data_IF_766140566201
#
_entry.id   IF_766140566201
#
_cell.length_a   1.000
_cell.length_b   1.000
_cell.length_c   1.000
_cell.angle_alpha   90.00
_cell.angle_beta   90.00
_cell.angle_gamma   90.00
#
_symmetry.space_group_name_H-M   'P 1'
#
loop_
_entity.id
_entity.type
_entity.pdbx_description
1 polymer ?
#
# COMPACT_ATOMS: atom_id res chain seq x y z
N UNK A 1 -24.84 -68.00 54.50
CA UNK A 1 -23.41 -67.84 55.34
C UNK A 1 -22.49 -66.94 55.42
N UNK A 2 -22.96 -66.04 56.65
CA UNK A 2 -21.66 -65.78 57.61
C UNK A 2 -20.80 -65.30 56.94
N UNK A 3 -20.67 -64.03 57.73
CA UNK A 3 -20.81 -63.72 58.89
C UNK A 3 -19.78 -62.59 59.68
N UNK A 4 -20.08 -61.24 60.27
CA UNK A 4 -19.36 -60.71 61.60
C UNK A 4 -18.51 -59.25 61.45
N UNK A 5 -18.93 -58.32 61.42
CA UNK A 5 -18.51 -58.06 63.17
C UNK A 5 -17.55 -57.18 63.35
N UNK A 6 -17.47 -56.09 63.73
CA UNK A 6 -18.06 -55.00 65.10
C UNK A 6 -17.13 -54.56 65.84
N UNK A 7 -17.54 -52.90 66.49
CA UNK A 7 -16.94 -52.43 67.45
C UNK A 7 -15.35 -52.15 67.22
N UNK A 8 -15.02 -50.96 67.63
CA UNK A 8 -15.57 -50.03 67.96
C UNK A 8 -13.92 -49.59 69.38
N UNK A 9 -13.84 -48.50 69.39
CA UNK A 9 -13.60 -47.32 70.77
C UNK A 9 -11.93 -47.44 70.54
N UNK A 10 -11.56 -46.27 71.04
CA UNK A 10 -10.00 -45.86 72.45
C UNK A 10 -9.48 -45.63 71.86
N UNK A 11 -8.45 -44.50 71.74
CA UNK A 11 -7.24 -43.98 71.68
C UNK A 11 -6.33 -42.73 71.73
N UNK A 12 -7.34 -41.88 72.32
CA UNK A 12 -6.47 -41.09 72.36
C UNK A 12 -5.01 -40.86 73.17
N UNK A 13 -3.89 -40.56 72.47
CA UNK A 13 -2.70 -40.94 72.83
C UNK A 13 -2.13 -39.29 72.92
N UNK A 14 -2.96 -38.74 74.08
CA UNK A 14 -1.66 -37.39 74.64
C UNK A 14 0.07 -37.60 74.82
N UNK A 15 0.58 -37.41 74.15
CA UNK A 15 2.15 -37.30 74.47
C UNK A 15 2.29 -36.27 75.02
N UNK A 16 2.26 -36.05 76.33
CA UNK A 16 2.87 -34.89 77.35
C UNK A 16 4.21 -34.99 77.41
N UNK A 17 5.14 -33.57 76.97
CA UNK A 17 6.50 -33.59 77.39
C UNK A 17 6.60 -32.70 76.70
N UNK A 18 6.35 -31.18 78.28
CA UNK A 18 7.26 -30.67 78.94
C UNK A 18 7.72 -29.38 78.56
N UNK A 19 7.98 -28.41 78.45
CA UNK A 19 8.85 -27.14 78.53
C UNK A 19 9.22 -26.01 77.11
N UNK A 20 9.23 -25.09 76.96
CA UNK A 20 9.88 -24.07 76.74
C UNK A 20 8.99 -23.02 75.79
N UNK A 21 8.98 -21.87 76.31
CA UNK A 21 8.05 -20.92 75.16
C UNK A 21 8.89 -20.72 74.34
N UNK A 22 8.96 -20.09 72.57
CA UNK A 22 8.69 -19.62 72.04
C UNK A 22 7.96 -19.91 70.65
N UNK A 23 7.16 -19.01 70.35
CA UNK A 23 6.56 -18.51 68.96
C UNK A 23 4.88 -19.63 68.55
N UNK A 24 3.84 -18.66 68.55
CA UNK A 24 3.00 -19.24 67.73
C UNK A 24 3.60 -20.11 66.28
N UNK A 25 4.02 -21.32 65.84
CA UNK A 25 4.01 -22.12 65.11
C UNK A 25 2.63 -22.40 64.57
N UNK A 26 1.97 -21.71 63.30
CA UNK A 26 0.83 -21.97 62.97
C UNK A 26 0.93 -23.34 61.84
N UNK A 27 0.91 -24.46 62.80
CA UNK A 27 0.64 -26.00 61.64
C UNK A 27 -0.63 -25.91 61.39
N UNK A 28 -1.21 -25.49 60.34
CA UNK A 28 -2.67 -25.83 59.74
C UNK A 28 -2.29 -27.25 59.21
N UNK A 29 -3.31 -28.72 59.41
CA UNK A 29 -3.80 -29.28 59.25
C UNK A 29 -3.78 -29.06 57.58
N UNK A 30 -2.95 -29.94 56.95
CA UNK A 30 -2.86 -29.82 55.24
C UNK A 30 -4.13 -31.36 55.15
N UNK A 31 -5.21 -30.62 54.83
CA UNK A 31 -6.11 -31.37 54.14
C UNK A 31 -5.67 -31.29 52.40
N UNK A 32 -5.80 -32.21 51.96
CA UNK A 32 -4.96 -32.80 50.75
C UNK A 32 -5.82 -31.89 49.63
N UNK A 33 -6.31 -31.00 49.62
CA UNK A 33 -7.20 -29.94 49.48
C UNK A 33 -6.98 -28.70 49.20
N UNK A 34 -6.43 -27.95 48.24
CA UNK A 34 -6.23 -26.47 48.48
C UNK A 34 -7.58 -25.38 48.51
N UNK A 35 -7.98 -24.60 49.17
CA UNK A 35 -8.99 -23.85 48.86
C UNK A 35 -8.96 -23.26 47.67
N UNK A 36 -10.00 -22.88 46.90
CA UNK A 36 -10.10 -22.40 45.48
C UNK A 36 -10.27 -21.21 45.63
N UNK A 37 -11.00 -20.20 46.80
CA UNK A 37 -10.96 -18.90 46.97
C UNK A 37 -10.43 -18.62 48.01
N UNK A 38 -10.29 -17.18 48.71
CA UNK A 38 -10.50 -16.90 49.97
C UNK A 38 -11.29 -16.47 50.35
N UNK A 39 -12.84 -17.27 49.92
CA UNK A 39 -14.17 -17.35 50.76
C UNK A 39 -13.94 -19.16 51.32
N UNK A 40 -13.34 -20.18 50.86
CA UNK A 40 -13.11 -21.09 51.00
C UNK A 40 -12.52 -21.11 52.26
N UNK A 41 -11.09 -20.43 51.81
CA UNK A 41 -10.40 -20.23 52.79
C UNK A 41 -11.13 -19.40 54.52
N UNK A 42 -11.68 -18.34 54.25
CA UNK A 42 -12.64 -18.09 55.01
C UNK A 42 -13.61 -19.38 55.90
N UNK A 43 -13.87 -19.68 55.28
CA UNK A 43 -14.88 -20.45 55.97
C UNK A 43 -15.01 -21.60 56.54
N UNK A 44 -13.41 -21.98 55.83
CA UNK A 44 -12.56 -23.45 56.81
C UNK A 44 -11.83 -22.80 58.49
N UNK A 45 -11.65 -21.32 58.40
CA UNK A 45 -11.14 -20.97 59.56
C UNK A 45 -12.10 -20.19 60.63
N UNK A 46 -12.71 -21.19 61.22
CA UNK A 46 -13.30 -21.16 62.76
C UNK A 46 -12.61 -20.28 63.65
N UNK A 47 -13.41 -19.08 63.74
CA UNK A 47 -12.86 -17.64 64.47
C UNK A 47 -11.89 -16.95 64.69
N UNK A 48 -11.30 -16.58 63.22
CA UNK A 48 -10.07 -15.18 63.16
C UNK A 48 -10.79 -14.81 62.16
N UNK A 49 -11.23 -13.37 61.78
CA UNK A 49 -10.88 -12.34 61.10
C UNK A 49 -9.41 -11.95 60.44
N UNK A 50 -8.84 -13.41 60.11
CA UNK A 50 -7.21 -12.67 59.88
C UNK A 50 -7.00 -12.61 58.57
N UNK A 51 -6.38 -11.33 58.34
CA UNK A 51 -6.11 -10.33 57.22
C UNK A 51 -4.53 -11.16 57.21
N UNK A 52 -4.46 -11.84 56.30
CA UNK A 52 -2.70 -12.83 55.36
C UNK A 52 -2.70 -13.02 54.10
N UNK A 53 -1.26 -13.73 53.73
CA UNK A 53 -1.48 -14.51 53.12
C UNK A 53 -2.00 -15.60 52.85
N UNK A 54 -2.64 -16.03 52.00
CA UNK A 54 -3.20 -17.24 51.98
C UNK A 54 -2.87 -18.24 50.52
N UNK A 55 -2.68 -19.39 50.64
CA UNK A 55 -2.08 -20.57 49.24
C UNK A 55 -4.06 -20.87 48.96
N UNK A 56 -4.08 -20.71 47.70
CA UNK A 56 -4.92 -20.77 47.13
C UNK A 56 -4.75 -21.97 45.78
N UNK A 57 -5.52 -22.76 45.52
CA UNK A 57 -5.49 -23.99 44.06
C UNK A 57 -7.00 -23.70 43.06
N UNK A 58 -7.68 -22.71 42.03
CA UNK A 58 -8.07 -23.04 41.40
C UNK A 58 -8.72 -23.86 40.59
N UNK A 59 -9.87 -24.58 40.38
CA UNK A 59 -9.62 -25.28 39.90
C UNK A 59 -9.33 -25.34 38.45
N UNK A 60 -8.79 -26.68 37.91
CA UNK A 60 -7.93 -26.41 36.47
C UNK A 60 -6.32 -25.59 36.26
N UNK A 61 -6.44 -24.84 37.25
CA UNK A 61 -5.04 -24.40 37.37
C UNK A 61 -3.56 -25.29 37.45
N UNK A 62 -2.47 -25.40 37.00
CA UNK A 62 -1.84 -25.93 37.15
C UNK A 62 -0.92 -25.79 38.91
N UNK A 63 -0.75 -24.87 39.12
CA UNK A 63 -0.01 -24.41 40.55
C UNK A 63 -1.07 -24.00 41.68
N UNK A 64 -0.52 -24.02 42.98
CA UNK A 64 -1.29 -22.86 43.87
C UNK A 64 -0.41 -21.81 43.95
N UNK A 65 -1.26 -20.93 44.35
CA UNK A 65 -0.51 -19.46 43.72
C UNK A 65 -1.03 -18.95 45.27
N UNK A 66 -0.16 -17.83 45.78
CA UNK A 66 -0.87 -16.85 47.01
C UNK A 66 -1.49 -15.76 46.96
N UNK A 67 -2.42 -15.34 47.49
CA UNK A 67 -2.83 -13.90 47.63
C UNK A 67 -2.90 -13.33 48.89
N UNK A 68 -3.06 -12.20 48.41
CA UNK A 68 -3.32 -10.79 49.61
C UNK A 68 -3.64 -10.14 48.59
N UNK A 69 -4.65 -9.22 50.23
CA UNK A 69 -5.05 -7.47 49.38
C UNK A 69 -4.52 -6.41 50.11
N UNK A 70 -3.82 -6.16 49.21
CA UNK A 70 -2.79 -4.39 49.93
C UNK A 70 -1.89 -4.17 48.80
N UNK A 71 -2.58 -2.47 48.24
CA UNK A 71 -1.60 -1.39 48.25
C UNK A 71 -1.04 -0.83 49.27
N UNK A 72 0.24 -0.11 49.95
CA UNK A 72 0.68 0.72 50.40
C UNK A 72 1.47 2.09 49.87
N UNK A 73 1.93 2.19 49.59
CA UNK A 73 3.40 3.37 49.22
C UNK A 73 3.74 3.47 47.58
N UNK A 74 3.54 2.94 46.84
CA UNK A 74 3.19 3.76 45.11
C UNK A 74 5.20 3.63 44.87
N UNK A 75 5.46 2.54 45.44
CA UNK A 75 7.19 2.22 44.96
C UNK A 75 7.02 1.47 43.52
N UNK A 76 6.21 0.82 42.97
CA UNK A 76 6.36 0.08 42.16
C UNK A 76 5.53 0.48 40.97
N UNK A 77 6.78 0.95 39.37
CA UNK A 77 6.00 1.67 38.71
C UNK A 77 5.25 1.32 37.84
N UNK A 78 4.27 1.47 36.95
CA UNK A 78 3.37 0.97 36.19
C UNK A 78 3.23 0.79 35.00
N UNK A 79 4.98 1.15 34.31
CA UNK A 79 5.42 1.28 32.73
C UNK A 79 6.19 0.01 32.95
N UNK A 80 5.56 -1.21 32.71
CA UNK A 80 5.81 -2.44 32.72
C UNK A 80 5.70 -3.44 31.06
N UNK A 81 6.74 -4.12 30.80
CA UNK A 81 5.94 -4.54 29.72
C UNK A 81 4.65 -6.01 30.15
N UNK A 82 4.40 -6.09 29.06
CA UNK A 82 2.92 -7.02 28.51
C UNK A 82 3.20 -8.29 29.52
N UNK A 83 4.18 -9.18 29.58
CA UNK A 83 5.10 -9.97 29.87
C UNK A 83 4.37 -9.98 31.84
N UNK A 84 5.12 -9.00 32.47
CA UNK A 84 4.97 -8.92 33.91
C UNK A 84 3.59 -8.77 34.25
N UNK A 85 2.40 -7.89 33.51
CA UNK A 85 0.93 -7.93 33.87
C UNK A 85 0.50 -9.33 33.71
N UNK A 86 1.32 -10.49 32.64
CA UNK A 86 0.72 -11.44 32.23
C UNK A 86 0.76 -12.27 33.64
N UNK A 87 2.05 -12.36 33.97
CA UNK A 87 2.72 -13.25 35.21
C UNK A 87 2.14 -12.36 36.44
N UNK A 88 2.32 -11.35 36.71
CA UNK A 88 2.47 -10.78 37.35
C UNK A 88 3.49 -10.37 38.39
N UNK A 89 3.73 -9.10 38.75
CA UNK A 89 4.84 -8.76 39.70
C UNK A 89 4.70 -8.06 41.47
N UNK A 90 5.84 -7.80 41.76
CA UNK A 90 5.44 -7.36 42.68
C UNK A 90 5.83 -8.44 44.10
N UNK A 91 5.36 -7.76 45.13
CA UNK A 91 5.98 -9.03 46.95
C UNK A 91 4.47 -8.70 47.72
N UNK A 92 3.82 -9.94 47.88
CA UNK A 92 2.23 -9.83 48.72
C UNK A 92 2.72 -9.70 50.13
N UNK A 93 3.57 -9.24 50.03
CA UNK A 93 3.72 -8.56 51.52
C UNK A 93 3.42 -7.12 51.92
N UNK A 94 4.19 -6.33 50.68
CA UNK A 94 3.51 -4.91 50.23
C UNK A 94 2.93 -4.56 48.96
N UNK A 95 3.29 -4.14 47.52
CA UNK A 95 2.54 -4.01 46.17
C UNK A 95 2.64 -5.18 45.51
N UNK A 96 1.77 -5.92 45.09
CA UNK A 96 2.17 -6.77 43.70
C UNK A 96 0.84 -6.49 42.67
N UNK A 97 0.74 -6.99 41.45
CA UNK A 97 -0.19 -7.50 40.84
C UNK A 97 -0.59 -8.93 40.60
N UNK A 98 -1.46 -9.38 41.39
CA UNK A 98 -1.60 -10.79 41.11
C UNK A 98 -0.94 -11.28 39.75
N UNK A 99 -1.13 -11.27 38.30
CA UNK A 99 -1.45 -11.35 37.14
C UNK A 99 -2.51 -12.01 36.59
N UNK A 100 -2.73 -11.00 35.33
CA UNK A 100 -3.66 -11.12 34.33
C UNK A 100 -4.03 -12.29 34.15
N UNK A 101 -3.01 -13.58 34.08
CA UNK A 101 -3.50 -15.26 33.62
C UNK A 101 -4.30 -15.74 34.95
N UNK A 102 -3.92 -15.59 36.24
CA UNK A 102 -4.18 -16.03 37.88
C UNK A 102 -5.55 -15.32 37.68
N UNK A 103 -5.79 -13.78 37.57
CA UNK A 103 -6.98 -13.25 37.58
C UNK A 103 -8.25 -13.87 36.92
N UNK A 104 -8.11 -14.18 35.37
CA UNK A 104 -8.27 -14.82 34.06
C UNK A 104 -9.05 -16.05 34.70
N UNK A 105 -8.34 -16.85 35.22
CA UNK A 105 -9.02 -18.40 35.92
C UNK A 105 -9.69 -17.78 36.91
N UNK A 106 -9.53 -16.95 37.70
CA UNK A 106 -10.15 -16.54 38.95
C UNK A 106 -11.33 -16.28 38.53
N UNK A 107 -11.36 -15.40 38.25
CA UNK A 107 -13.03 -14.80 38.32
C UNK A 107 -13.78 -15.31 37.30
N UNK A 108 -13.08 -16.56 36.43
CA UNK A 108 -14.52 -17.22 35.77
C UNK A 108 -14.57 -18.44 36.24
N UNK A 109 -14.29 -18.83 37.92
CA UNK A 109 -14.96 -20.35 38.58
C UNK A 109 -16.09 -19.74 39.00
N UNK A 110 -16.32 -18.53 39.17
CA UNK A 110 -17.56 -18.31 39.73
C UNK A 110 -17.99 -16.62 39.81
N UNK A 111 -19.00 -16.47 40.48
CA UNK A 111 -19.61 -14.91 40.24
C UNK A 111 -18.52 -14.22 41.46
N UNK A 112 -17.53 -13.18 41.29
CA UNK A 112 -16.89 -12.38 41.56
C UNK A 112 -16.94 -10.95 41.85
N UNK A 113 -16.70 -10.68 42.69
CA UNK A 113 -17.42 -8.77 42.68
C UNK A 113 -15.88 -8.43 43.12
N UNK A 114 -15.81 -6.74 42.21
CA UNK A 114 -14.52 -6.60 42.06
C UNK A 114 -14.95 -5.27 42.94
N UNK A 115 -14.07 -5.20 43.92
CA UNK A 115 -14.14 -3.66 44.88
C UNK A 115 -12.59 -2.96 44.74
N UNK A 116 -12.79 -1.96 44.31
CA UNK A 116 -11.36 -1.12 44.21
C UNK A 116 -11.28 0.01 45.18
N UNK A 117 -10.62 -0.21 46.38
CA UNK A 117 -10.71 0.98 47.52
C UNK A 117 -9.48 1.88 47.21
N UNK A 118 -10.14 3.52 47.26
CA UNK A 118 -9.22 4.42 46.82
C UNK A 118 -9.14 5.15 48.33
N UNK A 119 -7.51 5.68 48.11
CA UNK A 119 -7.62 6.57 49.37
C UNK A 119 -6.82 8.34 48.86
N UNK A 120 -7.86 8.93 48.94
CA UNK A 120 -7.26 11.01 48.78
C UNK A 120 -7.36 11.51 50.32
N UNK A 121 -6.37 13.07 49.72
CA UNK A 121 -6.44 13.89 50.32
C UNK A 121 -7.83 14.19 51.14
N UNK A 122 -9.12 13.84 50.40
CA UNK A 122 -10.69 14.15 50.83
C UNK A 122 -11.24 13.42 51.63
N UNK A 123 -10.13 12.34 51.65
CA UNK A 123 -11.03 10.90 52.33
C UNK A 123 -11.16 9.40 51.45
N UNK A 124 -11.42 8.52 51.89
CA UNK A 124 -11.49 7.08 51.14
C UNK A 124 -12.93 6.79 50.58
N UNK A 125 -12.82 6.64 49.36
CA UNK A 125 -13.69 6.29 48.53
C UNK A 125 -13.52 4.82 47.93
N UNK A 126 -14.62 4.30 47.58
CA UNK A 126 -14.45 2.59 46.88
C UNK A 126 -15.93 2.83 45.74
N UNK A 127 -14.84 1.46 45.00
CA UNK A 127 -16.35 1.35 43.83
C UNK A 127 -16.21 -0.20 44.05
N UNK A 128 -17.34 -0.60 43.51
CA UNK A 128 -17.59 -2.06 43.67
C UNK A 128 -18.56 -2.46 41.93
N UNK A 129 -18.58 -3.46 41.99
CA UNK A 129 -19.05 -4.49 40.86
C UNK A 129 -19.91 -5.25 41.22
N UNK A 130 -20.46 -5.81 41.09
CA UNK A 130 -21.22 -6.92 41.55
C UNK A 130 -20.94 -8.51 41.18
N UNK A 131 -20.36 -7.83 39.80
CA UNK A 131 -19.58 -9.05 38.61
C UNK A 131 -18.03 -8.75 38.17
N UNK A 132 -17.37 -9.37 38.50
CA UNK A 132 -16.38 -9.11 37.65
C UNK A 132 -15.77 -10.08 36.91
N UNK A 133 -15.34 -10.06 35.82
CA UNK A 133 -15.00 -11.34 34.71
C UNK A 133 -13.60 -10.81 33.78
N UNK A 134 -12.82 -11.24 33.57
CA UNK A 134 -11.99 -10.91 32.41
C UNK A 134 -11.44 -12.07 31.61
N UNK A 135 -11.82 -11.80 30.37
CA UNK A 135 -10.88 -13.26 29.68
C UNK A 135 -9.55 -13.32 29.62
N UNK A 136 -9.41 -14.56 28.99
CA UNK A 136 -7.91 -15.10 28.93
C UNK A 136 -7.21 -14.57 28.01
N UNK A 137 -6.04 -14.77 27.59
CA UNK A 137 -4.71 -14.26 27.00
C UNK A 137 -5.82 -13.96 25.39
N UNK A 138 -5.87 -15.14 24.71
CA UNK A 138 -6.55 -14.68 23.22
C UNK A 138 -7.44 -13.68 23.23
N UNK A 139 -8.24 -13.01 24.22
CA UNK A 139 -8.80 -12.11 24.75
C UNK A 139 -7.88 -10.83 25.21
N UNK A 140 -6.66 -11.04 25.35
CA UNK A 140 -5.99 -10.08 26.20
C UNK A 140 -6.36 -9.56 26.82
N UNK A 141 -6.82 -10.32 27.86
CA UNK A 141 -7.58 -10.45 29.09
C UNK A 141 -8.61 -8.90 29.26
N UNK A 142 -8.92 -8.47 28.65
CA UNK A 142 -10.47 -7.71 28.44
C UNK A 142 -11.65 -8.19 29.20
N UNK A 143 -11.75 -7.02 30.33
CA UNK A 143 -12.63 -7.34 31.14
C UNK A 143 -14.05 -7.91 30.24
N UNK A 144 -14.58 -8.56 30.51
CA UNK A 144 -15.76 -9.63 29.33
C UNK A 144 -17.03 -9.02 30.12
N UNK A 145 -16.95 -8.81 31.51
CA UNK A 145 -18.28 -9.07 32.51
C UNK A 145 -17.78 -7.82 33.42
N UNK A 146 -18.61 -6.54 33.57
CA UNK A 146 -18.85 -5.92 34.76
C UNK A 146 -20.13 -6.07 35.36
N UNK A 147 -20.67 -5.68 36.40
CA UNK A 147 -21.74 -6.15 37.15
C UNK A 147 -22.27 -4.45 37.34
N UNK A 148 -23.15 -4.36 38.40
CA UNK A 148 -24.22 -3.33 38.53
C UNK A 148 -22.75 -2.11 39.26
N UNK A 149 -22.86 -1.40 39.19
CA UNK A 149 -21.91 -0.46 40.06
C UNK A 149 -22.40 -0.19 41.39
N UNK A 150 -21.40 0.07 42.16
CA UNK A 150 -22.08 0.96 43.47
C UNK A 150 -20.54 1.38 44.22
N UNK A 151 -21.00 2.80 44.78
CA UNK A 151 -19.79 3.14 45.14
C UNK A 151 -19.77 4.64 45.59
N UNK A 152 -18.58 5.15 46.24
CA UNK A 152 -19.04 6.66 46.81
C UNK A 152 -18.06 7.51 46.02
N UNK A 153 -17.37 7.30 44.73
CA UNK A 153 -17.05 8.47 43.81
C UNK A 153 -18.10 8.32 42.85
N UNK A 154 -18.13 9.48 42.87
CA UNK A 154 -19.06 10.14 42.24
C UNK A 154 -18.93 10.25 40.10
N UNK A 155 -17.74 9.77 40.39
CA UNK A 155 -17.47 9.54 38.68
C UNK A 155 -16.99 7.95 38.91
N UNK A 156 -17.95 7.86 37.61
CA UNK A 156 -17.69 6.46 36.75
C UNK A 156 -16.26 6.28 36.34
N UNK A 157 -15.38 4.95 36.50
CA UNK A 157 -14.56 4.69 35.64
C UNK A 157 -14.41 5.22 34.41
N UNK A 158 -13.79 5.67 33.67
CA UNK A 158 -14.07 6.18 32.27
C UNK A 158 -12.86 5.53 31.37
N UNK A 159 -14.00 4.49 31.26
CA UNK A 159 -13.13 3.76 29.98
C UNK A 159 -13.02 4.05 28.41
N UNK A 160 -11.62 4.08 28.02
CA UNK A 160 -11.77 4.32 26.39
C UNK A 160 -12.13 3.54 25.86
N UNK A 161 -12.95 4.12 24.53
CA UNK A 161 -13.30 2.92 23.38
C UNK A 161 -12.11 2.35 23.07
N UNK A 162 -12.87 1.07 21.91
CA UNK A 162 -12.08 0.32 21.48
C UNK A 162 -10.58 0.89 20.82
N UNK A 163 -9.54 0.51 20.79
CA UNK A 163 -7.99 1.19 20.35
C UNK A 163 -7.98 2.71 20.72
N UNK A 164 -8.68 3.04 21.93
CA UNK A 164 -7.93 4.67 22.49
C UNK A 164 -7.24 4.10 24.13
N UNK A 165 -6.60 4.68 24.37
CA UNK A 165 -5.68 4.84 25.36
C UNK A 165 -6.15 6.54 26.47
N UNK A 166 -6.67 6.45 27.34
CA UNK A 166 -6.61 7.54 28.27
C UNK A 166 -5.15 8.11 28.54
N UNK A 167 -4.94 9.27 28.56
CA UNK A 167 -3.97 10.00 28.47
C UNK A 167 -4.04 11.89 27.94
N UNK A 168 -3.17 12.52 28.39
CA UNK A 168 -3.30 14.09 27.91
C UNK A 168 -3.46 13.98 26.17
N UNK A 169 -4.25 14.84 25.93
CA UNK A 169 -4.90 15.06 24.31
C UNK A 169 -3.81 16.05 23.66
N UNK A 170 -2.45 15.16 22.47
CA UNK A 170 -1.68 15.45 22.15
C UNK A 170 -1.64 15.57 20.51
N UNK A 171 -1.33 15.92 20.09
CA UNK A 171 -1.50 15.43 18.40
C UNK A 171 -1.76 14.21 17.72
N UNK A 172 -2.76 14.00 17.19
CA UNK A 172 -3.50 12.88 16.66
C UNK A 172 -3.40 12.63 14.95
N UNK A 173 -2.53 11.56 14.66
CA UNK A 173 -2.90 11.03 13.72
C UNK A 173 -4.36 10.50 13.03
N UNK A 174 -4.69 11.37 11.56
CA UNK A 174 -5.50 10.77 10.89
C UNK A 174 -5.87 9.95 10.05
N UNK A 175 -6.89 9.78 9.47
CA UNK A 175 -6.85 9.17 8.20
C UNK A 175 -6.57 10.14 7.02
N UNK A 176 -7.13 11.42 6.99
CA UNK A 176 -6.94 11.95 6.30
C UNK A 176 -5.79 13.08 6.27
N UNK A 177 -4.85 12.88 7.47
CA UNK A 177 -3.56 13.12 7.53
C UNK A 177 -2.47 12.57 8.56
N UNK A 178 -2.26 11.98 7.63
CA UNK A 178 -0.83 10.18 8.84
C UNK A 178 -0.13 11.20 9.40
N UNK A 179 0.46 11.99 8.70
CA UNK A 179 1.89 12.33 9.54
C UNK A 179 1.54 13.88 9.90
N UNK A 180 0.44 14.35 9.93
CA UNK A 180 0.12 15.99 10.86
C UNK A 180 -0.76 15.63 11.91
N UNK A 181 -0.87 16.59 12.21
CA UNK A 181 -1.34 16.90 13.80
C UNK A 181 -2.85 17.73 13.93
N UNK A 182 -3.85 16.43 14.31
CA UNK A 182 -4.83 17.05 14.88
C UNK A 182 -5.18 17.28 15.82
N UNK A 183 -5.21 18.76 16.55
CA UNK A 183 -5.69 19.38 17.68
C UNK A 183 -6.72 19.65 18.15
N UNK A 184 -7.57 19.25 17.93
CA UNK A 184 -9.22 19.52 17.79
C UNK A 184 -9.57 18.93 18.89
N UNK A 185 -9.27 18.48 20.04
CA UNK A 185 -9.09 18.45 21.49
C UNK A 185 -9.49 19.66 22.34
N UNK A 186 -10.22 19.59 22.79
CA UNK A 186 -11.05 20.62 24.32
C UNK A 186 -10.75 20.50 25.40
N UNK A 187 -10.07 19.38 25.65
CA UNK A 187 -9.86 18.81 27.26
C UNK A 187 -8.08 18.37 27.21
N UNK A 188 -7.70 18.76 28.86
CA UNK A 188 -6.58 18.32 28.77
C UNK A 188 -6.10 17.07 28.73
N UNK A 189 -7.06 16.16 29.22
CA UNK A 189 -6.84 14.75 29.82
C UNK A 189 -7.89 14.17 28.73
N UNK A 190 -8.29 13.01 28.51
CA UNK A 190 -9.03 12.75 27.62
C UNK A 190 -8.48 11.17 26.87
N UNK A 191 -9.45 10.23 26.46
CA UNK A 191 -9.70 9.06 25.76
C UNK A 191 -8.86 9.88 23.86
N UNK A 192 -7.46 8.96 23.96
CA UNK A 192 -7.05 9.50 22.47
C UNK A 192 -6.74 7.88 21.96
N UNK A 193 -6.46 8.11 20.58
CA UNK A 193 -5.95 6.94 19.90
C UNK A 193 -5.02 6.16 20.15
N UNK A 194 -4.83 5.43 20.66
CA UNK A 194 -3.70 3.77 20.90
C UNK A 194 -2.35 4.24 19.63
N UNK A 195 -1.23 3.72 20.49
CA UNK A 195 -0.36 4.07 19.36
C UNK A 195 -0.34 3.21 18.07
N UNK A 196 -0.28 3.38 16.77
CA UNK A 196 -0.41 2.79 15.15
C UNK A 196 -2.04 2.75 14.90
N UNK A 197 -2.44 3.36 15.63
CA UNK A 197 -4.23 3.90 15.15
C UNK A 197 -4.27 4.92 14.86
N UNK A 198 -4.89 5.41 13.62
CA UNK A 198 -5.66 6.84 12.98
C UNK A 198 -6.85 7.40 13.48
N UNK A 199 -7.14 8.07 13.90
CA UNK A 199 -8.30 8.87 13.87
C UNK A 199 -9.08 8.94 12.77
N UNK A 200 -10.19 8.36 12.46
CA UNK A 200 -11.54 8.36 12.05
C UNK A 200 -13.20 8.52 12.53
N UNK A 201 -13.48 9.95 12.57
CA UNK A 201 -14.07 10.56 13.17
C UNK A 201 -14.19 10.61 14.55
N UNK A 202 -15.18 9.50 15.03
CA UNK A 202 -15.02 9.34 16.86
C UNK A 202 -14.21 8.27 16.99
N UNK A 203 -13.84 7.42 15.87
CA UNK A 203 -13.03 5.55 16.22
C UNK A 203 -11.51 6.05 15.80
N UNK A 204 -10.56 4.95 16.57
CA UNK A 204 -9.69 4.67 16.40
C UNK A 204 -9.70 3.75 15.34
N UNK A 205 -9.00 3.40 14.13
CA UNK A 205 -9.10 2.69 13.65
C UNK A 205 -7.40 2.23 12.80
N UNK A 206 -6.81 0.87 12.71
CA UNK A 206 -5.58 1.09 12.00
C UNK A 206 -5.48 1.20 10.56
N UNK A 207 -4.33 1.37 10.14
CA UNK A 207 -3.63 1.84 8.91
C UNK A 207 -4.48 1.47 7.79
N UNK A 208 -4.98 0.46 7.16
CA UNK A 208 -5.01 -0.30 6.48
C UNK A 208 -7.11 -0.20 6.84
N UNK A 209 -7.82 0.80 7.55
CA UNK A 209 -8.91 0.62 7.59
C UNK A 209 -9.48 2.11 7.10
N UNK A 210 -8.48 2.82 6.59
CA UNK A 210 -8.40 4.36 5.84
C UNK A 210 -8.91 4.09 4.18
N UNK A 211 -9.30 4.87 3.71
CA UNK A 211 -9.91 4.63 2.33
C UNK A 211 -8.89 4.96 1.86
N UNK A 212 -7.68 5.50 1.33
CA UNK A 212 -6.38 5.76 0.91
C UNK A 212 -5.60 4.93 1.25
N UNK A 213 -5.38 4.01 1.81
CA UNK A 213 -4.46 2.68 2.16
C UNK A 213 -3.90 2.15 1.14
N UNK A 214 -2.38 2.06 1.18
CA UNK A 214 -1.20 1.34 0.22
C UNK A 214 -0.90 0.34 0.82
N UNK A 215 -0.66 -0.98 0.96
CA UNK A 215 0.33 -1.58 1.19
C UNK A 215 1.58 -1.55 1.08
N UNK A 216 2.11 -1.30 1.97
CA UNK A 216 3.91 -1.01 1.80
C UNK A 216 4.19 0.41 2.23
N UNK A 217 3.19 1.41 1.40
CA UNK A 217 3.51 2.85 1.77
C UNK A 217 2.81 3.39 2.68
N UNK A 218 1.46 2.71 3.16
CA UNK A 218 0.73 3.75 4.36
C UNK A 218 -0.42 4.26 3.82
N UNK A 219 -0.93 5.25 4.39
CA UNK A 219 -2.28 6.36 4.13
C UNK A 219 -1.68 7.46 3.23
N UNK A 220 -2.10 7.36 2.13
CA UNK A 220 -1.77 8.46 0.82
C UNK A 220 -2.68 9.86 1.86
N UNK A 221 -2.01 11.19 1.30
CA UNK A 221 -2.76 12.45 1.92
C UNK A 221 -3.93 12.70 0.97
N UNK A 222 -5.36 13.08 0.92
CA UNK A 222 -6.30 13.37 0.06
C UNK A 222 -5.29 14.36 -1.33
N UNK A 223 -6.17 14.02 -2.38
CA UNK A 223 -5.89 14.43 -3.42
C UNK A 223 -4.38 14.46 -3.64
N UNK A 224 -4.26 13.86 -3.41
CA UNK A 224 -2.39 12.91 -3.50
C UNK A 224 -2.75 11.84 -4.91
N UNK A 225 -1.75 11.94 -5.44
CA UNK A 225 -1.28 10.72 -6.36
C UNK A 225 0.12 10.08 -6.27
N UNK A 226 -0.11 8.18 -6.04
CA UNK A 226 0.68 7.60 -6.11
C UNK A 226 0.80 6.46 -7.56
N UNK A 227 2.42 6.32 -7.64
CA UNK A 227 2.75 6.04 -9.08
C UNK A 227 4.07 4.78 -8.19
N UNK A 228 3.74 3.80 -8.70
CA UNK A 228 4.75 3.04 -7.97
C UNK A 228 6.26 2.87 -8.63
N UNK A 229 7.57 2.31 -8.44
CA UNK A 229 8.67 2.66 -8.59
C UNK A 229 9.10 2.06 -10.08
N UNK A 230 7.96 0.78 -10.81
CA UNK A 230 8.46 0.73 -12.32
C UNK A 230 6.96 1.52 -13.19
N UNK A 231 6.04 2.26 -12.80
CA UNK A 231 5.12 2.98 -12.96
C UNK A 231 4.15 1.75 -14.01
N UNK A 232 3.93 0.69 -13.30
CA UNK A 232 2.72 0.18 -13.86
C UNK A 232 1.46 0.22 -12.77
N UNK A 233 1.33 0.98 -12.01
CA UNK A 233 -0.09 1.17 -11.24
C UNK A 233 0.16 2.61 -10.76
N UNK A 234 -0.76 3.59 -11.51
CA UNK A 234 -0.97 4.97 -10.61
C UNK A 234 -2.19 5.06 -9.54
N UNK A 235 -2.40 5.03 -8.71
CA UNK A 235 -3.45 5.18 -7.61
C UNK A 235 -4.00 6.49 -7.01
N UNK A 236 -5.35 7.15 -7.06
CA UNK A 236 -5.51 8.70 -6.72
C UNK A 236 -6.00 8.33 -5.54
N UNK A 237 -6.09 9.26 -3.93
CA UNK A 237 -6.93 9.70 -3.59
C UNK A 237 -7.65 10.56 -3.17
N UNK A 238 -9.15 10.14 -3.38
CA UNK A 238 -9.84 10.94 -3.23
C UNK A 238 -11.13 10.78 -2.25
N UNK A 239 -11.95 11.87 -2.24
CA UNK A 239 -13.01 12.16 -0.69
C UNK A 239 -13.52 10.56 -0.91
N UNK A 240 -14.20 9.82 -2.38
CA UNK A 240 -14.53 8.99 -2.42
C UNK A 240 -13.48 7.39 -1.92
N UNK A 241 -12.29 7.66 -1.44
CA UNK A 241 -10.91 6.56 -1.10
C UNK A 241 -10.38 6.36 -2.72
N UNK A 242 -9.40 5.22 -2.55
CA UNK A 242 -8.05 5.46 -3.34
C UNK A 242 -9.23 4.83 -4.67
N UNK A 243 -8.51 5.00 -5.58
CA UNK A 243 -8.52 4.20 -7.07
C UNK A 243 -7.61 4.41 -7.73
N UNK A 244 -7.50 3.41 -7.88
CA UNK A 244 -6.18 2.89 -8.79
C UNK A 244 -5.87 2.47 -10.39
N UNK A 245 -5.38 2.80 -11.38
CA UNK A 245 -5.55 2.09 -12.59
C UNK A 245 -4.26 1.19 -13.05
N UNK A 246 -4.69 -0.16 -13.23
CA UNK A 246 -3.89 -1.28 -13.35
C UNK A 246 -3.03 -0.88 -14.64
N UNK A 247 -3.97 -0.14 -15.71
CA UNK A 247 -3.34 -0.05 -17.25
C UNK A 247 -2.37 0.84 -17.34
N UNK A 248 -2.29 1.94 -15.91
CA UNK A 248 -0.97 2.86 -15.93
C UNK A 248 0.21 2.22 -16.60
N UNK A 249 0.93 2.99 -17.96
CA UNK A 249 2.02 2.64 -18.52
C UNK A 249 2.74 3.77 -19.07
N UNK A 250 4.05 3.92 -19.21
CA UNK A 250 4.57 5.51 -20.07
C UNK A 250 4.56 4.72 -21.25
N UNK A 251 4.66 6.33 -22.39
CA UNK A 251 4.45 5.90 -23.46
C UNK A 251 5.93 5.55 -24.07
N UNK A 252 5.99 4.99 -25.17
CA UNK A 252 7.26 4.04 -25.56
C UNK A 252 8.20 5.28 -25.87
N UNK A 253 8.00 6.52 -25.97
CA UNK A 253 8.80 7.79 -26.00
C UNK A 253 9.00 8.46 -24.73
N UNK A 254 8.96 7.77 -23.19
CA UNK A 254 8.75 7.81 -22.36
C UNK A 254 9.12 7.14 -21.13
N UNK A 255 9.85 8.32 -20.37
CA UNK A 255 10.73 7.39 -18.93
C UNK A 255 10.07 7.17 -17.83
N UNK A 256 9.74 6.21 -17.33
CA UNK A 256 9.61 6.60 -15.78
C UNK A 256 10.93 6.59 -14.88
N UNK A 257 10.44 7.87 -14.37
CA UNK A 257 11.67 8.32 -13.08
C UNK A 257 11.31 9.89 -12.33
N UNK A 258 11.78 9.70 -11.27
CA UNK A 258 11.79 10.69 -10.38
C UNK A 258 11.96 11.93 -10.65
N UNK A 259 11.22 12.92 -10.50
CA UNK A 259 11.66 14.85 -10.96
C UNK A 259 10.83 15.68 -10.11
N UNK A 260 11.86 16.01 -9.01
CA UNK A 260 10.72 17.18 -7.99
C UNK A 260 10.08 16.60 -7.32
N UNK A 261 10.48 14.90 -6.54
CA UNK A 261 9.84 14.25 -5.70
C UNK A 261 8.38 13.73 -6.40
N UNK A 262 8.28 14.01 -7.44
CA UNK A 262 7.29 13.58 -7.80
C UNK A 262 7.91 11.86 -8.93
N UNK A 263 7.59 10.96 -9.08
CA UNK A 263 7.30 9.70 -9.92
C UNK A 263 6.78 9.63 -10.58
N UNK A 264 6.81 9.99 -12.09
CA UNK A 264 5.55 9.68 -12.86
C UNK A 264 6.59 9.26 -14.13
N UNK A 265 5.95 8.66 -15.49
CA UNK A 265 6.18 9.06 -16.99
C UNK A 265 6.05 10.36 -17.17
N UNK A 266 7.72 10.46 -17.85
CA UNK A 266 8.19 12.18 -18.34
C UNK A 266 8.63 11.53 -19.64
N UNK A 267 7.73 12.20 -20.58
CA UNK A 267 8.64 11.95 -22.47
C UNK A 267 9.73 11.90 -22.46
N UNK A 268 10.37 11.60 -23.24
CA UNK A 268 11.83 11.72 -23.75
C UNK A 268 11.88 13.30 -24.56
N UNK A 269 13.05 14.15 -24.60
CA UNK A 269 13.39 14.82 -25.28
C UNK A 269 12.89 15.45 -26.84
N UNK A 270 12.25 16.03 -27.10
CA UNK A 270 11.85 16.58 -28.45
C UNK A 270 10.42 16.03 -28.56
N UNK A 271 9.70 15.40 -27.65
CA UNK A 271 8.21 15.04 -26.81
C UNK A 271 7.41 15.47 -25.98
N UNK A 272 6.21 16.21 -26.43
CA UNK A 272 5.46 16.77 -25.26
C UNK A 272 4.16 16.10 -25.45
N UNK A 273 3.85 15.79 -23.32
CA UNK A 273 2.64 15.61 -23.18
C UNK A 273 2.09 14.84 -22.24
N UNK A 274 1.72 13.87 -21.66
CA UNK A 274 1.68 13.75 -19.96
C UNK A 274 2.47 12.34 -19.75
N UNK A 275 3.14 11.39 -20.71
CA UNK A 275 3.70 10.69 -20.36
C UNK A 275 3.54 9.19 -20.66
N UNK A 276 1.99 9.24 -20.70
CA UNK A 276 1.12 8.15 -20.68
C UNK A 276 0.86 8.14 -22.74
N UNK A 277 0.77 9.26 -23.02
CA UNK A 277 1.02 9.79 -24.30
C UNK A 277 2.40 11.02 -25.18
N UNK A 278 2.91 10.53 -25.22
CA UNK A 278 3.88 11.94 -25.92
C UNK A 278 3.74 11.44 -27.44
N UNK A 279 3.92 13.27 -27.50
CA UNK A 279 3.75 13.49 -28.99
C UNK A 279 4.91 14.20 -29.72
N UNK A 280 5.49 14.15 -30.83
CA UNK A 280 6.55 15.29 -31.25
C UNK A 280 5.88 16.59 -31.39
N UNK A 281 6.16 18.22 -30.99
CA UNK A 281 5.53 19.21 -31.57
C UNK A 281 6.01 19.57 -33.00
N UNK A 282 7.03 18.97 -33.36
CA UNK A 282 7.46 18.94 -34.98
C UNK A 282 7.09 18.16 -35.41
N UNK A 283 5.94 18.15 -36.39
CA UNK A 283 5.88 17.00 -37.33
C UNK A 283 6.38 17.49 -38.90
N UNK A 284 7.12 16.71 -39.04
CA UNK A 284 8.11 16.89 -40.28
C UNK A 284 6.85 16.46 -41.43
N UNK A 285 6.47 17.30 -42.35
CA UNK A 285 5.84 17.04 -43.42
C UNK A 285 6.37 15.99 -44.51
N UNK A 286 8.08 16.23 -44.56
CA UNK A 286 8.98 15.39 -45.98
C UNK A 286 10.40 15.61 -45.51
N UNK A 287 11.20 14.94 -45.78
CA UNK A 287 12.75 14.93 -45.51
C UNK A 287 13.36 16.12 -45.69
N UNK A 288 12.42 17.50 -46.28
CA UNK A 288 13.20 18.63 -46.84
C UNK A 288 13.39 19.30 -45.45
N UNK A 289 11.79 19.15 -44.84
CA UNK A 289 11.58 20.13 -43.43
C UNK A 289 12.00 19.35 -42.57
N UNK A 290 12.59 17.70 -42.66
CA UNK A 290 13.87 17.33 -41.59
C UNK A 290 15.02 17.98 -41.93
N UNK A 291 15.52 17.67 -43.06
CA UNK A 291 17.04 18.43 -43.48
C UNK A 291 17.17 19.79 -42.93
N UNK A 292 15.99 20.64 -42.84
CA UNK A 292 16.28 21.32 -42.77
C UNK A 292 16.32 22.23 -41.05
N UNK A 293 15.51 21.18 -40.57
CA UNK A 293 15.89 20.75 -39.14
C UNK A 293 17.15 20.66 -38.36
N UNK A 294 18.33 20.28 -39.46
CA UNK A 294 19.53 20.10 -39.03
C UNK A 294 19.52 18.93 -39.03
N UNK A 295 18.96 17.82 -39.38
CA UNK A 295 19.02 16.25 -39.56
C UNK A 295 19.43 16.14 -40.69
N UNK A 296 21.04 16.05 -40.89
CA UNK A 296 21.74 15.43 -42.41
C UNK A 296 21.91 14.14 -42.00
N UNK A 297 21.77 13.89 -41.47
CA UNK A 297 22.49 11.90 -41.83
C UNK A 297 21.18 11.19 -42.70
N UNK A 298 21.51 10.59 -43.42
CA UNK A 298 20.95 9.38 -44.23
C UNK A 298 19.85 8.51 -43.63
N UNK A 299 18.90 7.64 -43.56
CA UNK A 299 18.04 7.16 -43.06
C UNK A 299 16.73 7.11 -42.82
N UNK A 300 16.20 6.15 -41.72
CA UNK A 300 14.59 6.23 -42.22
C UNK A 300 14.40 7.40 -41.27
N UNK A 301 13.16 7.96 -41.74
CA UNK A 301 12.51 8.95 -40.67
C UNK A 301 10.98 8.69 -40.78
N UNK A 302 10.38 9.74 -39.69
CA UNK A 302 8.74 9.46 -39.67
C UNK A 302 8.26 10.97 -40.37
N UNK A 303 7.77 10.98 -41.02
CA UNK A 303 6.60 11.66 -41.67
C UNK A 303 5.20 12.16 -41.50
N UNK A 304 4.83 13.10 -41.70
CA UNK A 304 3.43 13.60 -41.70
C UNK A 304 3.13 14.31 -42.70
N UNK A 305 2.58 13.82 -44.04
CA UNK A 305 2.63 14.90 -45.25
C UNK A 305 0.90 15.50 -44.64
N UNK A 306 0.78 16.97 -45.28
CA UNK A 306 -0.35 17.49 -45.00
C UNK A 306 -1.84 16.87 -45.29
N UNK A 307 -2.58 17.01 -44.65
CA UNK A 307 -4.03 15.99 -44.50
C UNK A 307 -3.51 14.46 -45.01
N UNK A 308 -2.40 13.46 -44.55
CA UNK A 308 -2.12 12.47 -44.26
C UNK A 308 -3.10 12.09 -42.94
N UNK A 309 -3.98 11.39 -42.89
CA UNK A 309 -4.63 10.68 -41.60
C UNK A 309 -3.74 10.31 -40.53
N UNK A 310 -2.75 9.44 -40.79
CA UNK A 310 -1.51 9.46 -39.67
C UNK A 310 0.34 9.46 -40.71
N UNK A 311 0.74 9.88 -39.60
CA UNK A 311 2.38 9.54 -39.89
C UNK A 311 2.92 8.14 -40.54
N UNK A 312 3.81 8.34 -41.32
CA UNK A 312 4.60 7.07 -41.86
C UNK A 312 6.04 7.36 -41.87
N UNK A 313 6.83 6.16 -42.20
CA UNK A 313 8.11 5.84 -42.24
C UNK A 313 8.30 6.48 -43.95
N UNK A 314 9.89 6.70 -44.46
CA UNK A 314 10.31 6.94 -45.04
C UNK A 314 11.87 7.16 -45.17
N UNK A 315 12.28 6.68 -46.54
CA UNK A 315 14.07 6.25 -46.17
C UNK A 315 14.51 8.42 -46.60
N UNK A 316 14.71 9.25 -45.82
CA UNK A 316 15.10 10.63 -46.08
C UNK A 316 16.96 10.19 -46.51
N UNK A 317 17.08 10.57 -48.44
CA UNK A 317 18.72 10.57 -48.74
C UNK A 317 18.99 12.27 -48.24
N UNK A 318 19.56 12.76 -47.50
CA UNK A 318 20.54 13.78 -47.16
C UNK A 318 21.19 13.85 -47.94
N UNK A 319 22.22 12.83 -49.05
CA UNK A 319 22.95 13.37 -49.53
C UNK A 319 22.70 14.23 -50.87
N UNK A 320 23.76 14.76 -51.65
CA UNK A 320 23.33 15.11 -52.90
C UNK A 320 22.67 16.43 -52.81
N UNK A 321 22.89 17.61 -52.17
CA UNK A 321 21.80 18.99 -51.73
C UNK A 321 20.70 18.87 -51.03
N UNK A 322 20.40 17.19 -50.68
CA UNK A 322 19.95 16.78 -48.92
C UNK A 322 18.01 16.89 -49.10
N UNK A 323 17.31 16.34 -48.23
CA UNK A 323 16.07 16.67 -48.25
C UNK A 323 15.31 15.33 -49.23
N UNK A 324 15.68 14.75 -49.70
CA UNK A 324 15.19 13.33 -50.79
C UNK A 324 14.06 13.02 -50.21
N UNK A 325 12.91 12.47 -50.63
CA UNK A 325 12.14 11.53 -49.76
C UNK A 325 12.12 10.15 -50.74
N UNK A 326 12.66 9.02 -50.36
CA UNK A 326 12.56 8.07 -51.66
C UNK A 326 11.28 7.31 -51.81
N UNK A 327 10.86 7.68 -52.42
CA UNK A 327 9.15 6.54 -52.64
C UNK A 327 9.51 4.93 -53.36
N UNK A 328 10.40 4.72 -53.87
CA UNK A 328 10.94 3.85 -54.43
C UNK A 328 12.21 3.57 -54.51
N UNK A 329 12.44 2.29 -54.64
CA UNK A 329 14.43 1.83 -54.47
C UNK A 329 14.37 0.84 -55.22
N UNK A 330 15.40 0.33 -55.80
CA UNK A 330 15.93 -0.93 -56.71
C UNK A 330 17.32 -1.14 -56.24
N UNK A 331 17.63 -2.31 -55.93
CA UNK A 331 19.07 -2.71 -55.74
C UNK A 331 19.36 -4.19 -55.78
N UNK A 332 18.80 -4.82 -55.66
CA UNK A 332 18.92 -6.24 -55.85
C UNK A 332 18.02 -7.49 -56.43
N UNK A 333 16.77 -6.45 -56.54
CA UNK A 333 15.50 -7.68 -56.45
C UNK A 333 14.74 -8.59 -55.55
N UNK A 334 15.31 -8.55 -54.51
CA UNK A 334 15.20 -8.84 -53.55
C UNK A 334 13.59 -9.01 -53.15
N UNK A 335 13.07 -8.04 -53.67
CA UNK A 335 11.33 -7.61 -53.61
C UNK A 335 10.71 -7.89 -54.81
N UNK A 336 9.77 -8.23 -54.69
CA UNK A 336 8.74 -8.64 -55.92
C UNK A 336 8.00 -7.33 -56.16
N UNK A 337 8.29 -6.74 -57.39
CA UNK A 337 7.15 -5.63 -58.07
C UNK A 337 6.18 -6.20 -58.67
N UNK A 338 5.84 -7.25 -59.04
CA UNK A 338 4.55 -7.53 -59.69
C UNK A 338 3.25 -8.04 -58.76
N UNK A 339 3.08 -7.14 -58.32
CA UNK A 339 1.97 -7.10 -57.30
C UNK A 339 0.57 -5.88 -57.38
N UNK A 340 -0.38 -6.59 -56.62
CA UNK A 340 -1.51 -6.62 -57.03
C UNK A 340 -2.18 -4.76 -56.58
N UNK A 341 -3.04 -3.98 -57.39
CA UNK A 341 -3.30 -2.58 -56.96
C UNK A 341 -3.58 -2.37 -55.70
N UNK A 342 -3.96 -3.39 -54.22
CA UNK A 342 -4.18 -2.87 -53.11
C UNK A 342 -2.81 -2.93 -52.54
N UNK A 343 -1.59 -3.93 -53.12
CA UNK A 343 -0.23 -3.33 -52.78
C UNK A 343 0.48 -2.19 -52.96
N UNK A 344 -0.03 -1.64 -53.85
CA UNK A 344 0.82 -0.59 -54.83
C UNK A 344 0.05 0.64 -54.22
N UNK A 345 -1.50 0.22 -54.08
CA UNK A 345 -1.95 1.32 -52.91
C UNK A 345 -1.20 1.98 -51.40
N UNK A 346 -1.18 0.63 -50.68
CA UNK A 346 -0.67 0.48 -49.30
C UNK A 346 0.79 0.72 -49.46
N UNK A 347 0.83 0.01 -50.33
CA UNK A 347 3.01 0.28 -50.21
C UNK A 347 3.54 -1.26 -49.43
N UNK A 348 4.78 -1.41 -50.02
CA UNK A 348 5.61 -2.62 -50.13
C UNK A 348 6.95 -2.49 -49.72
N UNK A 349 7.33 -3.29 -49.88
CA UNK A 349 8.80 -3.48 -48.93
C UNK A 349 9.30 -3.09 -47.48
N UNK A 350 10.89 -2.31 -47.92
CA UNK A 350 11.22 -1.60 -46.78
C UNK A 350 11.59 -0.28 -46.83
N UNK A 351 11.57 1.06 -46.46
CA UNK A 351 12.31 2.63 -46.30
C UNK A 351 13.95 2.26 -46.34
N UNK A 352 14.38 1.44 -45.27
CA UNK A 352 15.96 1.07 -45.74
C UNK A 352 16.70 0.26 -46.52
N UNK A 353 15.72 -0.68 -47.86
CA UNK A 353 15.90 -1.20 -48.62
C UNK A 353 14.92 -1.40 -49.74
N UNK A 354 14.87 -2.28 -50.55
CA UNK A 354 13.76 -1.95 -51.75
C UNK A 354 12.21 -1.90 -51.09
N UNK A 355 11.46 -1.10 -52.03
CA UNK A 355 10.09 -0.64 -51.54
C UNK A 355 9.33 -0.05 -52.39
N UNK A 356 8.30 0.16 -52.52
CA UNK A 356 7.61 1.40 -53.01
C UNK A 356 6.37 1.78 -51.52
N UNK A 357 6.44 3.14 -51.89
CA UNK A 357 5.77 3.61 -50.70
C UNK A 357 4.28 4.03 -50.08
N UNK A 358 3.88 3.31 -51.51
CA UNK A 358 2.42 3.32 -51.71
C UNK A 358 1.85 4.49 -52.41
N UNK A 359 0.64 4.57 -53.31
CA UNK A 359 0.25 5.55 -54.01
C UNK A 359 -0.61 6.54 -52.86
N UNK A 360 -0.92 5.84 -52.05
CA UNK A 360 -1.93 6.86 -50.95
C UNK A 360 -1.08 7.64 -50.26
N UNK A 361 0.49 7.26 -50.07
CA UNK A 361 1.68 8.07 -49.28
C UNK A 361 1.26 8.94 -50.22
N UNK A 362 2.34 8.12 -51.40
CA UNK A 362 2.70 9.16 -53.00
C UNK A 362 1.72 10.37 -52.86
N UNK A 363 0.02 10.17 -53.05
CA UNK A 363 -0.96 11.25 -53.18
C UNK A 363 -0.69 12.25 -51.86
N UNK A 364 -0.93 12.07 -51.05
CA UNK A 364 -0.56 13.16 -49.73
C UNK A 364 0.65 13.88 -49.75
N UNK A 365 1.68 12.87 -50.07
CA UNK A 365 2.87 13.47 -50.36
C UNK A 365 3.47 14.73 -51.33
N UNK A 366 2.43 14.18 -52.69
CA UNK A 366 2.62 15.55 -53.76
C UNK A 366 1.64 16.41 -53.95
N UNK A 367 0.94 16.17 -52.77
CA UNK A 367 -0.47 17.12 -52.73
C UNK A 367 -0.62 18.13 -51.96
N UNK A 368 0.81 18.35 -51.41
CA UNK A 368 1.16 19.10 -49.62
C UNK A 368 0.22 21.06 -50.05
N UNK A 369 -0.39 21.44 -50.52
CA UNK A 369 -1.42 22.74 -51.00
C UNK A 369 -0.09 23.57 -51.16
N UNK A 370 0.66 24.57 -50.49
CA UNK A 370 1.94 25.30 -51.56
C UNK A 370 3.12 24.86 -52.42
N UNK A 371 3.67 23.52 -51.60
CA UNK A 371 4.49 22.41 -52.17
C UNK A 371 4.63 22.25 -53.67
N UNK A 372 5.77 22.33 -53.90
CA UNK A 372 5.86 21.84 -55.64
C UNK A 372 6.75 20.60 -55.29
N UNK A 373 6.94 19.36 -55.45
CA UNK A 373 7.48 18.71 -55.66
C UNK A 373 8.65 17.99 -56.87
N UNK A 374 9.69 18.35 -56.88
CA UNK A 374 10.38 17.40 -58.07
C UNK A 374 10.90 16.25 -57.77
N UNK A 375 10.65 15.72 -59.25
CA UNK A 375 11.15 14.04 -58.98
C UNK A 375 12.14 14.30 -59.83
N UNK A 376 13.15 13.31 -58.59
CA UNK A 376 14.56 12.70 -59.60
C UNK A 376 14.45 11.25 -59.81
N UNK A 377 15.14 10.52 -60.51
CA UNK A 377 14.97 9.24 -60.68
C UNK A 377 16.62 8.85 -61.36
N UNK A 378 17.26 8.33 -60.31
CA UNK A 378 18.77 8.11 -60.70
C UNK A 378 18.83 6.07 -60.71
N UNK A 379 19.72 6.26 -61.82
CA UNK A 379 19.40 4.68 -62.45
C UNK A 379 20.87 4.57 -62.66
N UNK A 380 20.93 3.19 -62.79
CA UNK A 380 22.96 2.49 -62.87
C UNK A 380 22.39 1.72 -63.99
N UNK A 381 23.35 1.49 -65.41
CA UNK A 381 23.34 0.89 -66.02
C UNK A 381 23.97 -0.12 -65.93
N UNK A 382 23.94 -1.75 -66.71
CA UNK A 382 24.67 -2.91 -66.78
C UNK A 382 26.21 -2.82 -66.38
N UNK A 383 26.56 -1.56 -66.87
CA UNK A 383 28.59 -1.37 -66.47
C UNK A 383 28.36 -0.29 -65.02
N UNK A 384 27.81 -0.49 -64.62
CA UNK A 384 28.21 0.83 -63.35
C UNK A 384 27.77 2.14 -63.41
N UNK A 385 27.46 2.42 -64.71
CA UNK A 385 27.55 4.04 -64.94
C UNK A 385 26.18 4.58 -64.82
N UNK A 386 26.81 5.57 -63.54
CA UNK A 386 25.22 6.59 -63.31
C UNK A 386 24.74 7.29 -63.54
N UNK A 387 22.98 7.39 -64.15
CA UNK A 387 22.52 8.39 -65.18
C UNK A 387 21.38 9.21 -64.24
N UNK A 388 20.72 9.83 -64.44
CA UNK A 388 19.68 10.63 -63.90
C UNK A 388 18.71 11.23 -64.62
N UNK A 389 17.10 11.45 -64.43
CA UNK A 389 16.37 11.96 -64.79
C UNK A 389 15.92 13.41 -64.12
N UNK A 390 15.41 14.14 -63.86
CA UNK A 390 14.81 14.96 -62.98
C UNK A 390 13.86 15.97 -64.10
N UNK A 391 12.73 16.29 -62.54
CA UNK A 391 11.34 16.86 -63.54
C UNK A 391 11.00 17.97 -62.13
N UNK A 392 10.86 19.45 -63.20
CA UNK A 392 10.84 20.42 -62.01
C UNK A 392 8.79 20.18 -61.30
N UNK A 393 8.10 18.87 -61.92
CA UNK A 393 7.38 19.00 -61.03
C UNK A 393 6.51 17.48 -61.08
N UNK A 394 6.31 16.62 -59.93
CA UNK A 394 5.87 15.61 -59.59
C UNK A 394 4.28 15.68 -58.79
N UNK A 395 3.61 15.33 -59.72
CA UNK A 395 1.96 15.18 -58.81
C UNK A 395 1.04 13.92 -59.48
N UNK A 396 0.15 13.15 -58.60
CA UNK A 396 -0.59 12.27 -59.29
C UNK A 396 -1.57 12.86 -58.40
N UNK A 397 -2.70 12.19 -59.05
CA UNK A 397 -4.09 11.96 -58.35
C UNK A 397 -4.65 11.04 -57.26
N UNK A 398 -5.63 11.31 -56.20
CA UNK A 398 -6.57 10.40 -55.85
C UNK A 398 -6.69 8.74 -55.88
N UNK A 399 -7.08 8.23 -55.45
CA UNK A 399 -7.37 6.96 -55.68
C UNK A 399 -8.95 7.16 -56.77
N UNK A 400 -10.09 7.76 -56.51
CA UNK A 400 -11.00 7.86 -57.08
C UNK A 400 -10.59 8.24 -58.47
N UNK A 401 -9.30 8.86 -59.17
CA UNK A 401 -8.84 8.93 -60.24
C UNK A 401 -7.66 7.99 -60.84
N UNK A 402 -7.52 7.15 -59.84
CA UNK A 402 -6.66 6.13 -59.97
C UNK A 402 -5.23 6.41 -60.10
N UNK A 403 -4.92 7.33 -59.39
CA UNK A 403 -3.51 7.59 -58.96
C UNK A 403 -2.57 8.06 -60.33
N UNK A 404 -3.32 9.32 -61.52
CA UNK A 404 -2.77 9.37 -62.55
C UNK A 404 -1.82 10.57 -62.30
N UNK A 405 -0.89 10.33 -63.07
CA UNK A 405 0.27 11.17 -63.17
C UNK A 405 -0.73 12.53 -63.92
N UNK A 406 -0.87 13.76 -62.82
CA UNK A 406 -1.97 15.03 -63.32
C UNK A 406 -0.51 16.16 -63.33
N UNK A 407 0.72 16.21 -63.00
CA UNK A 407 1.36 17.16 -63.45
C UNK A 407 2.75 16.58 -63.08
N UNK A 408 3.45 16.87 -64.53
CA UNK A 408 4.83 16.57 -64.85
C UNK A 408 5.52 17.78 -65.35
N UNK A 409 7.01 17.96 -64.35
CA UNK A 409 7.46 19.33 -65.09
C UNK A 409 8.50 19.33 -65.87
N UNK A 410 9.48 20.12 -66.48
CA UNK A 410 10.64 20.00 -67.44
C UNK A 410 11.44 19.22 -67.11
N UNK A 411 11.46 17.91 -67.93
CA UNK A 411 12.71 17.06 -68.00
C UNK A 411 14.19 17.70 -68.43
N UNK A 412 15.25 17.47 -67.43
CA UNK A 412 16.83 17.57 -67.52
C UNK A 412 17.42 16.44 -66.87
N UNK A 413 18.61 16.01 -67.26
CA UNK A 413 19.19 14.50 -67.01
C UNK A 413 20.02 14.51 -67.50
N UNK A 414 20.96 12.68 -67.45
CA UNK A 414 21.75 12.22 -68.55
C UNK A 414 21.39 10.86 -68.82
N UNK A 415 20.12 10.41 -68.38
CA UNK A 415 19.68 9.86 -69.08
C UNK A 415 19.07 10.08 -70.12
N UNK A 416 19.22 9.55 -71.60
CA UNK A 416 18.46 10.25 -72.51
C UNK A 416 17.03 10.18 -72.65
N UNK A 417 16.70 11.02 -74.03
CA UNK A 417 14.94 11.63 -73.87
C UNK A 417 14.00 9.90 -73.98
N UNK A 418 14.40 8.85 -74.45
CA UNK A 418 14.50 7.91 -74.43
C UNK A 418 13.48 7.23 -72.83
N UNK A 419 14.11 8.11 -71.78
CA UNK A 419 13.58 7.92 -70.38
C UNK A 419 13.05 8.98 -70.13
N UNK A 420 12.24 9.86 -71.02
CA UNK A 420 11.33 10.98 -70.85
C UNK A 420 10.07 10.42 -70.44
N UNK A 421 9.36 10.87 -69.50
CA UNK A 421 8.18 10.89 -68.77
C UNK A 421 6.87 11.25 -69.83
N UNK A 422 7.31 11.69 -70.37
CA UNK A 422 6.19 12.98 -71.29
C UNK A 422 5.83 12.37 -73.10
#
# INVERSE_FOLDING_TARGET
>A
MAGKGGKGNDGARQVRSVGGNVGPSYFFYQNSEYPKDCMEVFNQCSGHSARGVYVIKPDGYPEAFEVIQRRENGYIHSDRQWKDYKEGYGFLGSEFWLGNEKLSFLTNQKKYELRVDLESVSGNFFIEYDVFRIGDEWSNYKVVSLGRYNGTADDIVTFCPANMKYGNCSCQATCDDSHGCDNSCNEEEGCVCAEGFLKKGNQCIPPQGCDCYIQGEGVLLRDTVYVNSDCTRRCNCTASGLRCDSVYQCDVHAVCKERDNILQCYCNEGYTGNGQTCKTDVSYTDCQDIYNAGHTDSGVYTIQPSNSPHPFEVYCNMSDDGGWTVFQRRIDGDVDFYLDWSSYRSGFGSPSDEHWLGNDNLYYLTNQGQKNYQLRIDLVNYYGSPYYAKYTLFRISDENDLYRLVGLGIFSGTAGLYFSLT
#
